data_IF_231845998444
#
_entry.id   IF_231845998444
#
_cell.length_a   1.000
_cell.length_b   1.000
_cell.length_c   1.000
_cell.angle_alpha   90.00
_cell.angle_beta   90.00
_cell.angle_gamma   90.00
#
_symmetry.space_group_name_H-M   'P 1'
#
loop_
_entity.id
_entity.type
_entity.pdbx_description
1 polymer ?
#
# COMPACT_ATOMS: atom_id res chain seq x y z
N UNK A 1 16.42 -21.39 6.77
CA UNK A 1 17.61 -21.81 6.50
C UNK A 1 18.28 -22.45 8.15
N UNK A 2 18.76 -23.25 8.59
CA UNK A 2 19.95 -23.65 9.37
C UNK A 2 21.08 -23.50 9.08
N UNK A 3 21.94 -22.85 9.66
CA UNK A 3 23.26 -22.45 9.12
C UNK A 3 23.85 -21.69 10.35
N UNK A 4 25.37 -21.88 10.11
CA UNK A 4 26.52 -21.11 10.57
C UNK A 4 27.19 -20.40 9.91
N UNK A 5 27.04 -18.92 9.62
CA UNK A 5 27.40 -18.40 8.75
C UNK A 5 28.88 -18.06 9.28
N UNK A 6 29.88 -17.96 8.92
CA UNK A 6 31.61 -17.38 9.82
C UNK A 6 32.21 -16.70 8.74
N UNK A 7 33.06 -16.35 9.27
CA UNK A 7 34.30 -15.26 7.73
C UNK A 7 33.57 -14.01 7.37
N UNK A 8 32.55 -13.58 7.86
CA UNK A 8 32.21 -12.38 7.16
C UNK A 8 32.27 -11.23 8.62
N UNK A 9 31.15 -10.16 7.88
CA UNK A 9 30.95 -9.11 8.94
C UNK A 9 29.62 -8.96 9.18
N UNK A 10 29.55 -9.20 10.46
CA UNK A 10 28.02 -9.32 11.09
C UNK A 10 27.63 -7.91 11.41
N UNK A 11 26.79 -6.86 10.98
CA UNK A 11 25.92 -5.60 11.53
C UNK A 11 24.83 -5.94 11.88
N UNK A 12 24.64 -6.16 13.65
CA UNK A 12 23.40 -7.00 14.36
C UNK A 12 22.36 -5.87 14.67
N UNK A 13 22.39 -4.88 14.45
CA UNK A 13 22.40 -3.03 14.76
C UNK A 13 21.47 -3.27 16.65
N UNK A 14 22.13 -3.87 16.99
CA UNK A 14 21.93 -3.58 18.99
C UNK A 14 23.17 -2.79 19.25
N UNK A 15 22.78 -1.52 20.32
CA UNK A 15 23.14 -0.45 20.53
C UNK A 15 24.54 -1.39 21.55
N UNK A 16 25.60 -1.10 21.04
CA UNK A 16 27.02 -1.16 21.61
C UNK A 16 27.28 -2.99 21.51
N UNK A 17 27.05 -3.19 20.51
CA UNK A 17 27.56 -4.74 20.10
C UNK A 17 28.48 -4.62 19.61
N UNK A 18 30.14 -5.43 20.43
CA UNK A 18 30.98 -5.49 19.54
C UNK A 18 30.88 -6.47 18.27
N UNK A 19 32.06 -5.53 17.94
CA UNK A 19 31.99 -6.31 16.24
C UNK A 19 32.21 -7.85 16.34
N UNK A 20 31.55 -8.38 15.36
CA UNK A 20 30.75 -9.82 14.94
C UNK A 20 31.44 -10.24 13.65
N UNK A 21 32.36 -11.55 13.67
CA UNK A 21 32.56 -12.00 12.44
C UNK A 21 31.69 -13.50 11.87
N UNK A 22 30.46 -13.50 12.85
CA UNK A 22 29.80 -15.02 12.52
C UNK A 22 28.52 -15.00 13.28
N UNK A 23 27.54 -15.51 12.60
CA UNK A 23 26.03 -15.84 13.49
C UNK A 23 25.32 -17.46 13.58
N UNK A 24 24.99 -17.93 14.26
CA UNK A 24 24.40 -19.30 13.88
C UNK A 24 22.62 -19.08 13.92
N UNK A 25 21.81 -19.95 13.09
CA UNK A 25 20.42 -19.62 12.77
C UNK A 25 20.08 -21.26 13.26
N UNK A 26 19.07 -21.43 13.81
CA UNK A 26 18.22 -23.03 13.83
C UNK A 26 17.09 -22.25 13.95
N UNK A 27 16.36 -23.36 13.27
CA UNK A 27 14.61 -23.58 13.26
C UNK A 27 14.10 -21.85 13.38
N UNK A 28 15.02 -21.10 12.29
CA UNK A 28 14.59 -19.75 11.84
C UNK A 28 14.85 -18.79 12.86
N UNK A 29 15.79 -19.08 13.44
CA UNK A 29 16.12 -17.97 14.65
C UNK A 29 17.53 -17.86 14.82
N UNK A 30 17.95 -17.05 15.49
CA UNK A 30 19.28 -16.47 15.64
C UNK A 30 19.51 -17.40 17.33
N UNK A 31 20.60 -17.65 17.08
CA UNK A 31 20.88 -18.60 18.75
C UNK A 31 22.29 -17.84 18.99
N UNK A 32 23.08 -17.88 18.07
CA UNK A 32 24.11 -16.82 18.35
C UNK A 32 24.89 -15.76 17.69
N UNK A 33 24.99 -14.45 17.89
CA UNK A 33 26.13 -13.91 17.44
C UNK A 33 27.43 -13.61 17.86
N UNK A 34 28.70 -13.75 17.48
CA UNK A 34 30.01 -13.73 17.72
C UNK A 34 31.15 -13.58 17.06
N UNK A 35 32.30 -14.24 17.24
CA UNK A 35 33.22 -14.99 16.79
C UNK A 35 33.04 -15.60 15.94
N UNK A 36 34.27 -15.97 14.86
CA UNK A 36 33.69 -17.62 14.35
C UNK A 36 34.35 -18.80 15.43
N UNK A 37 34.82 -18.30 16.00
CA UNK A 37 35.64 -19.65 16.89
C UNK A 37 34.26 -20.15 17.74
N UNK A 38 33.41 -19.07 18.18
CA UNK A 38 32.32 -19.14 19.29
C UNK A 38 31.04 -19.99 18.74
N UNK A 39 30.86 -19.16 17.45
CA UNK A 39 29.69 -20.18 16.47
C UNK A 39 29.80 -21.48 16.29
N UNK A 40 31.38 -21.71 15.89
CA UNK A 40 32.05 -22.87 15.29
C UNK A 40 31.52 -24.12 16.38
N UNK A 41 31.98 -23.42 17.54
CA UNK A 41 31.93 -24.74 18.63
C UNK A 41 30.59 -24.93 19.33
N UNK A 42 29.78 -24.22 18.68
CA UNK A 42 28.47 -25.01 19.00
C UNK A 42 28.11 -26.15 18.19
N UNK A 43 27.59 -26.90 19.09
CA UNK A 43 27.01 -28.44 19.17
C UNK A 43 25.90 -27.78 18.04
N UNK A 44 25.30 -28.17 16.81
CA UNK A 44 24.33 -27.65 16.40
C UNK A 44 24.23 -28.81 15.14
N UNK A 45 24.08 -30.36 15.38
CA UNK A 45 23.99 -31.33 14.56
C UNK A 45 23.19 -30.98 13.58
N UNK A 46 23.15 -31.36 12.16
CA UNK A 46 22.52 -30.72 10.90
C UNK A 46 22.75 -29.60 10.63
N UNK A 47 23.54 -28.65 10.68
CA UNK A 47 23.57 -27.45 10.78
C UNK A 47 24.78 -27.47 10.04
N UNK A 48 24.36 -26.89 8.58
CA UNK A 48 25.67 -26.37 7.30
C UNK A 48 26.59 -25.04 7.70
N UNK A 49 27.88 -25.42 7.77
CA UNK A 49 28.66 -23.78 7.92
C UNK A 49 28.91 -23.58 6.37
N UNK A 50 28.45 -22.47 6.16
CA UNK A 50 28.87 -21.20 4.95
C UNK A 50 29.89 -20.52 5.59
N UNK A 51 31.05 -20.55 4.45
CA UNK A 51 31.69 -19.29 4.78
C UNK A 51 31.09 -17.98 4.05
N UNK A 52 31.30 -17.16 4.69
CA UNK A 52 30.85 -15.60 3.93
C UNK A 52 32.18 -15.19 3.13
N UNK A 53 33.29 -15.35 2.93
CA UNK A 53 34.19 -14.71 2.67
C UNK A 53 34.54 -13.56 2.92
N UNK A 54 34.46 -12.68 3.76
CA UNK A 54 34.69 -11.38 4.21
C UNK A 54 33.23 -10.80 3.57
N UNK A 55 32.24 -11.59 3.40
CA UNK A 55 31.04 -10.30 3.23
C UNK A 55 29.97 -10.25 4.38
N UNK A 56 29.42 -9.36 3.89
CA UNK A 56 28.63 -8.48 5.38
C UNK A 56 27.18 -9.21 5.46
N UNK A 57 26.52 -9.78 6.62
CA UNK A 57 25.15 -9.81 6.64
C UNK A 57 25.33 -8.92 7.78
N UNK A 58 23.73 -8.23 7.25
CA UNK A 58 22.87 -7.33 7.49
C UNK A 58 21.84 -8.05 7.96
N UNK A 59 20.44 -7.36 9.10
CA UNK A 59 18.98 -7.44 9.33
C UNK A 59 18.71 -7.22 7.77
N UNK A 60 17.60 -8.20 7.65
CA UNK A 60 16.50 -7.79 6.45
C UNK A 60 16.10 -6.49 6.47
N UNK A 61 15.77 -5.91 5.80
CA UNK A 61 15.20 -4.68 4.96
C UNK A 61 13.83 -5.17 6.04
N UNK A 62 12.97 -3.77 6.48
CA UNK A 62 11.68 -3.75 6.76
C UNK A 62 11.09 -2.93 5.84
N UNK A 63 10.08 -3.01 5.16
CA UNK A 63 9.11 -1.99 4.73
C UNK A 63 8.01 -1.98 5.67
N UNK A 64 7.80 -0.52 5.94
CA UNK A 64 6.96 -0.37 7.36
C UNK A 64 5.68 -0.04 6.77
N UNK A 65 5.66 0.45 5.33
CA UNK A 65 4.68 0.74 4.86
C UNK A 65 4.15 0.48 2.97
N UNK A 66 3.16 -0.26 2.74
CA UNK A 66 3.08 -0.69 1.60
C UNK A 66 1.81 -1.21 1.04
N UNK A 67 1.50 -0.99 0.08
CA UNK A 67 0.46 -0.93 -0.79
C UNK A 67 0.32 -2.23 -1.66
N UNK A 68 0.78 -3.85 -1.47
CA UNK A 68 1.39 -4.91 -2.15
C UNK A 68 0.29 -5.03 -3.36
N UNK A 69 -1.19 -5.15 -3.10
CA UNK A 69 -1.67 -5.70 -3.92
C UNK A 69 -1.85 -4.44 -5.20
N UNK A 70 -2.06 -3.38 -4.61
CA UNK A 70 -1.79 -2.31 -5.63
C UNK A 70 -0.63 -1.57 -6.61
N UNK A 71 0.67 -1.93 -5.58
CA UNK A 71 1.81 -2.54 -6.57
C UNK A 71 1.87 -3.45 -7.23
N UNK A 72 1.52 -4.43 -7.08
CA UNK A 72 1.38 -5.86 -7.96
C UNK A 72 0.21 -5.42 -9.42
N UNK A 73 -0.81 -4.45 -9.24
CA UNK A 73 -1.93 -3.98 -9.98
C UNK A 73 -1.21 -2.47 -10.90
N UNK A 74 0.05 -2.23 -10.37
CA UNK A 74 0.61 -1.71 -11.33
C UNK A 74 1.87 -1.91 -12.04
N UNK A 75 2.52 -2.79 -12.08
CA UNK A 75 3.23 -4.14 -11.84
C UNK A 75 2.80 -5.13 -13.59
N UNK A 76 1.83 -5.36 -13.11
CA UNK A 76 1.00 -5.92 -14.31
C UNK A 76 0.36 -4.99 -15.34
N UNK A 77 0.05 -3.78 -15.24
CA UNK A 77 -0.54 -3.26 -16.16
C UNK A 77 0.06 -2.94 -17.50
N UNK A 78 -0.70 -2.59 -18.39
CA UNK A 78 -0.15 -1.74 -19.58
C UNK A 78 0.29 -0.39 -19.20
N UNK A 79 1.65 0.10 -19.47
CA UNK A 79 2.03 1.28 -18.79
C UNK A 79 2.01 2.14 -20.08
N UNK A 80 0.93 3.41 -19.54
CA UNK A 80 1.11 4.47 -20.61
C UNK A 80 1.61 5.66 -20.24
N UNK A 81 2.79 5.40 -19.87
CA UNK A 81 3.82 7.10 -19.44
C UNK A 81 4.19 6.84 -20.31
N UNK A 82 4.36 8.48 -21.02
CA UNK A 82 5.27 9.16 -22.27
C UNK A 82 4.87 8.22 -23.60
N UNK A 83 3.23 8.13 -23.86
CA UNK A 83 2.65 7.75 -24.77
C UNK A 83 2.14 9.30 -25.55
N UNK A 84 2.73 9.32 -26.92
CA UNK A 84 2.32 10.61 -27.47
C UNK A 84 1.56 10.48 -28.91
N UNK A 85 0.45 9.67 -28.38
CA UNK A 85 -0.63 9.43 -29.29
C UNK A 85 -2.13 8.26 -29.08
N UNK A 86 -2.91 8.54 -29.07
CA UNK A 86 -4.25 7.50 -29.09
C UNK A 86 -4.08 6.65 -29.79
N UNK A 87 -3.21 6.28 -31.30
CA UNK A 87 -2.50 5.17 -31.98
C UNK A 87 -1.62 4.74 -30.87
N UNK A 88 -1.09 5.37 -29.90
CA UNK A 88 0.04 4.62 -29.56
C UNK A 88 -0.60 4.09 -28.46
N UNK A 89 -1.18 4.27 -27.50
CA UNK A 89 -2.00 4.03 -26.39
C UNK A 89 -2.74 2.58 -26.86
N UNK A 90 -3.43 2.67 -27.69
CA UNK A 90 -4.10 1.53 -28.73
C UNK A 90 -2.81 0.23 -29.02
N UNK A 91 -1.77 0.66 -29.49
CA UNK A 91 -0.84 -0.46 -29.66
C UNK A 91 -0.29 -0.93 -28.80
N UNK A 92 0.10 0.10 -27.64
CA UNK A 92 0.62 -0.48 -26.47
C UNK A 92 -0.62 -2.03 -25.57
N UNK A 93 -1.79 -1.17 -25.35
CA UNK A 93 -3.04 -2.07 -25.04
C UNK A 93 -2.81 -3.81 -25.97
N UNK A 94 -2.74 -3.08 -27.13
CA UNK A 94 -3.16 -4.60 -28.21
C UNK A 94 -1.60 -5.43 -28.23
N UNK A 95 -0.50 -5.03 -28.13
CA UNK A 95 0.68 -6.12 -27.89
C UNK A 95 0.35 -6.73 -26.28
N UNK A 96 -0.40 -6.19 -25.28
CA UNK A 96 -0.87 -7.12 -23.99
C UNK A 96 0.30 -6.46 -23.04
N UNK A 97 -0.51 -6.72 -21.92
CA UNK A 97 0.02 -6.98 -20.30
C UNK A 97 -0.12 -8.39 -19.99
N UNK A 98 -0.20 -8.51 -18.88
CA UNK A 98 -0.88 -9.32 -17.85
C UNK A 98 -2.37 -8.95 -18.19
N UNK A 99 -3.10 -10.02 -17.99
CA UNK A 99 -4.94 -9.71 -17.39
C UNK A 99 -4.66 -9.25 -15.94
N UNK A 100 -5.64 -9.10 -15.58
CA UNK A 100 -6.73 -8.54 -14.00
C UNK A 100 -7.86 -9.44 -14.59
N UNK A 101 -8.16 -10.78 -13.86
CA UNK A 101 -9.10 -11.27 -14.11
C UNK A 101 -9.39 -11.79 -16.00
N UNK A 102 -9.93 -11.26 -16.46
CA UNK A 102 -10.65 -11.03 -17.85
C UNK A 102 -10.12 -9.80 -18.37
N UNK A 103 -9.39 -8.69 -17.59
CA UNK A 103 -9.14 -7.53 -18.18
C UNK A 103 -7.93 -6.72 -18.57
N UNK A 104 -8.08 -5.83 -19.56
CA UNK A 104 -6.73 -5.17 -19.70
C UNK A 104 -7.15 -3.86 -19.27
N UNK A 105 -6.14 -3.91 -17.83
CA UNK A 105 -6.06 -2.77 -17.20
C UNK A 105 -4.46 -1.86 -17.91
N UNK A 106 -4.84 -0.87 -18.18
CA UNK A 106 -3.83 -0.17 -18.84
C UNK A 106 -3.97 0.94 -17.93
N UNK A 107 -2.27 1.60 -17.22
CA UNK A 107 -2.61 3.05 -16.22
C UNK A 107 -1.26 4.03 -16.71
N UNK A 108 -1.53 5.12 -16.14
CA UNK A 108 -0.73 6.12 -16.00
C UNK A 108 -0.98 7.27 -17.49
N UNK A 109 -1.96 6.95 -18.19
CA UNK A 109 -2.61 8.01 -19.49
C UNK A 109 -2.99 9.03 -19.13
N UNK A 110 -1.78 9.90 -19.69
CA UNK A 110 -2.18 11.67 -19.51
C UNK A 110 -2.60 11.91 -21.16
N UNK A 111 -4.43 11.95 -20.53
CA UNK A 111 -4.71 11.48 -22.34
C UNK A 111 -4.89 13.10 -22.62
N UNK A 112 -4.54 14.25 -22.45
CA UNK A 112 -4.37 15.76 -21.90
C UNK A 112 -3.04 15.87 -23.19
N UNK A 113 -2.06 15.40 -22.87
CA UNK A 113 -0.87 15.36 -23.29
C UNK A 113 -0.56 14.18 -24.72
N UNK A 114 -1.51 13.46 -24.98
CA UNK A 114 -1.74 12.91 -26.26
C UNK A 114 -1.59 14.17 -27.50
N UNK A 115 -1.37 13.66 -28.86
CA UNK A 115 -1.52 14.86 -29.61
C UNK A 115 -2.90 14.99 -29.84
N UNK A 116 -4.20 13.86 -29.91
CA UNK A 116 -5.38 13.99 -30.16
C UNK A 116 -5.91 14.73 -28.88
N UNK A 117 -5.15 15.19 -27.91
CA UNK A 117 -5.81 15.88 -26.36
C UNK A 117 -6.99 15.02 -25.85
N UNK A 118 -7.37 13.89 -25.83
CA UNK A 118 -8.49 13.18 -25.59
C UNK A 118 -8.04 11.57 -25.40
N UNK A 119 -8.68 10.74 -24.69
CA UNK A 119 -8.94 9.38 -24.43
C UNK A 119 -9.06 8.98 -25.50
N UNK A 120 -9.10 7.38 -26.09
CA UNK A 120 -8.61 6.76 -27.12
C UNK A 120 -10.86 7.02 -26.84
N UNK A 121 -11.06 6.46 -28.10
CA UNK A 121 -12.59 6.04 -27.91
C UNK A 121 -13.22 4.96 -27.87
N UNK A 122 -14.21 4.67 -27.58
CA UNK A 122 -14.92 3.33 -27.40
C UNK A 122 -14.40 2.21 -28.63
N UNK A 123 -14.49 2.76 -30.13
CA UNK A 123 -14.38 1.97 -30.89
C UNK A 123 -12.58 1.90 -31.26
N UNK A 124 -11.54 2.70 -31.27
CA UNK A 124 -10.75 2.63 -31.24
C UNK A 124 -9.78 1.56 -30.09
N UNK A 125 -10.79 1.76 -28.59
CA UNK A 125 -10.19 0.87 -27.97
C UNK A 125 -10.80 -0.91 -28.01
N UNK A 126 -12.43 -1.48 -28.56
CA UNK A 126 -13.04 -2.09 -29.18
C UNK A 126 -11.93 -2.91 -30.62
N UNK A 127 -11.10 -1.62 -31.55
CA UNK A 127 -10.35 -2.23 -32.37
C UNK A 127 -8.76 -2.95 -31.74
N UNK A 128 -8.45 -2.13 -30.78
CA UNK A 128 -7.15 -2.21 -30.10
C UNK A 128 -7.05 -3.81 -29.75
N UNK A 129 -8.30 -4.04 -28.70
CA UNK A 129 -8.41 -5.26 -27.57
C UNK A 129 -9.90 -5.86 -27.98
N UNK A 130 -10.47 -6.83 -29.45
CA UNK A 130 -11.94 -6.90 -29.13
C UNK A 130 -11.92 -8.14 -28.37
N UNK A 131 -10.73 -8.83 -27.81
CA UNK A 131 -11.47 -10.46 -27.25
C UNK A 131 -11.10 -10.22 -25.41
N UNK A 132 -11.10 -8.50 -25.16
CA UNK A 132 -11.34 -8.59 -23.53
C UNK A 132 -11.67 -6.71 -23.45
N UNK A 133 -12.27 -6.75 -22.42
CA UNK A 133 -12.80 -5.33 -21.29
C UNK A 133 -11.26 -4.62 -20.84
N UNK A 134 -11.40 -3.29 -21.40
CA UNK A 134 -10.19 -2.46 -21.31
C UNK A 134 -10.56 -1.42 -19.94
N UNK A 135 -9.72 -1.36 -19.40
CA UNK A 135 -9.65 -0.31 -18.35
C UNK A 135 -8.71 0.63 -18.63
N UNK A 136 -8.33 2.13 -18.78
CA UNK A 136 -7.54 2.89 -19.08
C UNK A 136 -7.72 3.76 -18.17
N UNK A 137 -6.65 4.04 -17.12
CA UNK A 137 -6.81 5.06 -15.94
C UNK A 137 -5.68 6.17 -16.55
N UNK A 138 -6.23 7.00 -15.90
CA UNK A 138 -5.51 8.66 -16.22
C UNK A 138 -4.15 8.20 -15.13
N UNK A 139 -2.97 9.08 -15.51
CA UNK A 139 -1.71 9.07 -14.11
C UNK A 139 -2.03 9.88 -13.02
N UNK A 140 -2.91 10.56 -12.70
CA UNK A 140 -3.65 10.88 -11.87
C UNK A 140 -5.19 10.27 -11.02
N UNK A 141 -5.07 8.73 -11.86
CA UNK A 141 -6.68 8.08 -11.46
C UNK A 141 -8.02 8.68 -11.48
N UNK A 142 -8.56 10.01 -11.43
CA UNK A 142 -9.54 10.73 -11.44
C UNK A 142 -10.40 10.47 -12.76
N UNK A 143 -9.84 9.68 -13.61
CA UNK A 143 -10.67 9.85 -15.20
C UNK A 143 -10.24 8.78 -16.05
N UNK A 144 -11.00 8.01 -16.45
CA UNK A 144 -10.87 6.71 -17.01
C UNK A 144 -11.45 6.68 -18.20
N UNK A 145 -11.28 5.78 -19.18
CA UNK A 145 -11.97 5.08 -20.23
C UNK A 145 -12.01 3.62 -20.30
N UNK A 146 -13.08 3.37 -21.46
CA UNK A 146 -12.86 1.75 -21.74
C UNK A 146 -13.27 1.52 -23.20
N UNK A 147 -13.77 0.20 -23.29
CA UNK A 147 -14.27 -0.28 -24.30
C UNK A 147 -15.19 -0.86 -24.97
N UNK A 148 -16.18 -1.18 -25.58
CA UNK A 148 -17.78 -2.00 -25.37
C UNK A 148 -17.81 -2.97 -25.25
N UNK A 149 -17.08 -3.52 -24.81
CA UNK A 149 -16.90 -5.28 -23.74
C UNK A 149 -16.48 -4.83 -21.90
N UNK A 150 -15.58 -3.59 -21.58
CA UNK A 150 -16.04 -3.21 -20.70
C UNK A 150 -16.94 -2.03 -20.23
N UNK A 151 -17.90 -1.63 -20.84
CA UNK A 151 -18.36 -0.76 -20.58
C UNK A 151 -19.70 -1.53 -20.16
N UNK A 152 -19.92 -2.86 -21.13
CA UNK A 152 -21.23 -3.35 -20.22
C UNK A 152 -20.87 -4.15 -18.91
N UNK A 153 -19.81 -4.48 -18.53
CA UNK A 153 -19.21 -5.12 -17.64
C UNK A 153 -19.37 -3.89 -16.24
N UNK A 154 -18.58 -2.88 -16.51
CA UNK A 154 -19.50 -1.40 -15.45
C UNK A 154 -20.81 -1.83 -15.37
N UNK A 155 -21.35 -0.98 -16.55
CA UNK A 155 -22.81 -1.20 -15.94
C UNK A 155 -23.63 -1.86 -15.38
N UNK A 156 -23.24 -3.40 -15.40
CA UNK A 156 -23.53 -4.88 -14.85
C UNK A 156 -23.12 -4.49 -13.39
N UNK A 157 -22.20 -4.33 -13.16
CA UNK A 157 -21.42 -4.32 -11.97
C UNK A 157 -21.97 -2.79 -11.04
N UNK A 158 -22.01 -1.96 -11.64
CA UNK A 158 -21.80 -0.93 -11.06
C UNK A 158 -23.52 -0.04 -12.07
N UNK A 159 -24.39 -0.64 -11.49
CA UNK A 159 -25.78 -0.03 -12.09
C UNK A 159 -26.14 1.27 -12.54
N UNK A 160 -25.19 2.02 -11.53
CA UNK A 160 -25.28 3.39 -10.80
C UNK A 160 -24.64 4.23 -12.55
N UNK A 161 -23.66 3.47 -13.10
CA UNK A 161 -23.03 4.04 -14.23
C UNK A 161 -23.74 4.01 -15.30
N UNK A 162 -25.26 2.83 -15.29
CA UNK A 162 -25.71 2.40 -16.49
C UNK A 162 -26.68 3.70 -17.12
N UNK A 163 -26.72 4.12 -18.20
CA UNK A 163 -26.96 5.15 -19.06
C UNK A 163 -26.85 6.51 -18.41
N UNK A 164 -25.63 6.84 -17.79
CA UNK A 164 -24.93 8.04 -17.89
C UNK A 164 -24.51 8.53 -19.41
N UNK A 165 -24.93 10.19 -19.29
CA UNK A 165 -25.17 10.68 -20.10
C UNK A 165 -23.26 11.20 -20.94
N UNK A 166 -23.37 10.35 -21.66
CA UNK A 166 -21.72 10.78 -22.43
C UNK A 166 -22.13 12.49 -23.09
N UNK A 167 -20.51 13.56 -23.47
CA UNK A 167 -20.87 14.65 -23.93
C UNK A 167 -20.85 14.56 -25.20
N UNK A 168 -20.64 13.51 -25.56
CA UNK A 168 -20.91 13.22 -27.23
C UNK A 168 -20.92 11.51 -27.15
N UNK A 169 -21.03 10.72 -28.87
CA UNK A 169 -20.96 9.42 -29.18
C UNK A 169 -19.43 8.66 -29.00
N UNK A 170 -18.51 9.77 -29.15
CA UNK A 170 -16.82 8.98 -28.77
C UNK A 170 -17.12 9.18 -27.70
N UNK A 171 -17.31 9.64 -26.61
CA UNK A 171 -17.24 9.66 -25.12
C UNK A 171 -17.77 8.78 -24.31
N UNK A 172 -18.42 7.67 -25.33
CA UNK A 172 -19.30 6.62 -24.43
C UNK A 172 -18.91 6.08 -23.82
N UNK A 173 -17.55 5.90 -23.81
CA UNK A 173 -17.15 5.12 -22.56
C UNK A 173 -15.70 5.32 -21.70
N UNK A 174 -16.06 6.91 -21.57
CA UNK A 174 -15.54 7.72 -20.48
C UNK A 174 -16.09 8.32 -18.97
N UNK A 175 -15.07 8.05 -18.35
CA UNK A 175 -15.52 8.27 -16.72
C UNK A 175 -14.65 9.24 -16.35
N UNK A 176 -15.38 10.54 -16.10
CA UNK A 176 -14.52 12.14 -15.82
C UNK A 176 -14.93 12.20 -14.40
N UNK A 177 -15.24 11.91 -13.31
CA UNK A 177 -15.45 12.12 -12.20
C UNK A 177 -15.23 10.64 -11.26
N UNK A 178 -14.50 11.58 -9.81
CA UNK A 178 -13.89 10.36 -9.08
C UNK A 178 -14.97 8.70 -8.45
N UNK A 179 -16.39 9.30 -8.10
CA UNK A 179 -17.20 8.47 -8.20
C UNK A 179 -17.47 7.39 -9.45
N UNK A 180 -17.49 7.76 -10.64
CA UNK A 180 -17.35 6.76 -11.60
C UNK A 180 -15.93 6.21 -12.21
N UNK A 181 -14.73 6.76 -11.86
CA UNK A 181 -13.70 6.12 -11.55
C UNK A 181 -13.53 5.05 -10.56
N UNK A 182 -14.09 5.13 -9.80
CA UNK A 182 -14.27 4.60 -8.40
C UNK A 182 -15.16 3.12 -8.58
N UNK A 183 -15.87 3.11 -9.03
CA UNK A 183 -17.05 2.25 -9.78
C UNK A 183 -16.79 1.85 -10.93
N UNK A 184 -15.98 1.97 -11.56
CA UNK A 184 -15.29 0.98 -12.96
C UNK A 184 -14.38 0.64 -12.56
N UNK A 185 -13.39 1.12 -11.63
CA UNK A 185 -12.17 0.36 -11.20
C UNK A 185 -12.44 -0.78 -9.51
N UNK A 186 -14.14 -0.58 -9.35
CA UNK A 186 -14.37 -1.62 -8.12
C UNK A 186 -15.03 -2.80 -9.10
N UNK A 187 -15.62 -2.76 -10.09
CA UNK A 187 -16.05 -3.87 -11.15
C UNK A 187 -14.90 -4.83 -11.58
N UNK A 188 -13.63 -4.06 -11.81
CA UNK A 188 -12.11 -4.69 -12.25
C UNK A 188 -11.61 -5.36 -11.34
N UNK A 189 -11.22 -4.60 -10.36
CA UNK A 189 -10.94 -5.55 -8.85
C UNK A 189 -11.74 -6.29 -8.39
N UNK A 190 -13.03 -6.21 -8.15
CA UNK A 190 -13.84 -7.49 -7.68
C UNK A 190 -14.00 -8.53 -8.38
N UNK A 191 -13.59 -8.28 -10.13
CA UNK A 191 -13.58 -9.34 -11.04
C UNK A 191 -12.28 -9.95 -10.53
N UNK A 192 -11.16 -9.89 -9.98
CA UNK A 192 -10.28 -10.87 -9.49
C UNK A 192 -10.33 -11.91 -8.86
N UNK A 193 -10.23 -13.23 -9.43
CA UNK A 193 -10.17 -14.27 -8.47
C UNK A 193 -8.89 -14.14 -7.02
N UNK A 194 -9.45 -15.32 -6.01
CA UNK A 194 -8.41 -15.13 -5.64
C UNK A 194 -7.42 -15.77 -5.49
N UNK A 195 -7.06 -16.18 -6.78
CA UNK A 195 -5.44 -17.34 -7.39
C UNK A 195 -4.75 -15.98 -7.73
N UNK A 196 -5.70 -14.97 -8.31
CA UNK A 196 -4.49 -13.65 -9.25
C UNK A 196 -4.73 -13.13 -8.23
N UNK A 197 -5.17 -12.51 -7.36
CA UNK A 197 -4.66 -12.05 -5.70
C UNK A 197 -3.62 -12.46 -5.02
N UNK A 198 -3.99 -13.59 -4.91
CA UNK A 198 -2.21 -14.45 -4.70
C UNK A 198 -1.07 -14.18 -5.81
N UNK A 199 -1.02 -14.35 -6.95
CA UNK A 199 -0.49 -14.35 -7.61
C UNK A 199 0.44 -12.56 -7.43
N UNK A 200 -0.47 -11.69 -7.53
CA UNK A 200 0.03 -10.43 -7.67
C UNK A 200 0.86 -9.83 -6.14
N UNK A 201 0.25 -10.76 -5.04
CA UNK A 201 1.03 -10.26 -3.80
C UNK A 201 2.18 -11.61 -3.78
N UNK A 202 2.51 -12.28 -4.62
CA UNK A 202 3.56 -13.08 -4.81
C UNK A 202 4.96 -12.84 -5.60
N UNK A 203 4.50 -11.84 -6.59
CA UNK A 203 4.88 -11.38 -7.49
C UNK A 203 5.44 -9.99 -6.50
N UNK A 204 4.80 -9.65 -6.06
CA UNK A 204 5.50 -8.33 -5.22
C UNK A 204 6.59 -8.79 -4.09
N UNK A 205 6.25 -10.14 -3.11
CA UNK A 205 6.77 -10.54 -2.38
C UNK A 205 7.92 -10.93 -2.97
N UNK A 206 8.06 -11.65 -4.07
CA UNK A 206 9.34 -11.94 -4.90
C UNK A 206 10.35 -10.72 -5.26
N UNK A 207 9.81 -9.80 -5.57
CA UNK A 207 10.34 -8.27 -6.24
C UNK A 207 10.90 -7.58 -4.94
N UNK A 208 10.00 -7.72 -3.85
CA UNK A 208 10.84 -6.98 -2.29
C UNK A 208 12.05 -7.68 -1.97
N UNK A 209 11.95 -9.13 -2.14
CA UNK A 209 13.02 -10.28 -1.42
C UNK A 209 14.22 -10.09 -2.46
N UNK A 210 14.23 -9.94 -3.30
CA UNK A 210 15.26 -9.61 -4.76
C UNK A 210 15.82 -8.11 -4.18
N UNK A 211 15.62 -7.38 -3.37
CA UNK A 211 15.65 -5.88 -2.77
C UNK A 211 16.59 -5.90 -1.20
N UNK A 212 16.39 -7.55 -1.22
CA UNK A 212 16.89 -7.33 0.76
C UNK A 212 15.57 -7.06 1.71
N UNK A 213 14.77 -6.61 1.29
CA UNK A 213 13.27 -6.66 2.37
C UNK A 213 12.69 -8.00 2.78
N UNK A 214 13.02 -8.13 4.04
CA UNK A 214 12.58 -9.55 4.70
C UNK A 214 11.11 -9.51 5.03
N UNK A 215 10.67 -7.97 5.20
CA UNK A 215 9.30 -7.93 6.03
C UNK A 215 8.66 -6.66 5.22
N UNK A 216 7.19 -6.98 4.71
CA UNK A 216 6.46 -5.78 4.36
C UNK A 216 5.31 -6.06 5.31
N UNK A 217 4.88 -4.40 5.51
CA UNK A 217 3.95 -4.05 6.41
C UNK A 217 2.98 -3.62 4.97
N UNK A 218 1.92 -4.86 4.95
CA UNK A 218 0.83 -4.67 3.62
C UNK A 218 -0.29 -3.81 4.24
N UNK A 219 -0.58 -2.87 3.74
CA UNK A 219 -1.64 -1.87 3.94
C UNK A 219 -3.04 -2.05 3.12
N UNK A 220 -3.77 -3.17 2.99
CA UNK A 220 -4.69 -3.90 2.46
C UNK A 220 -6.01 -3.71 3.06
N UNK A 221 -6.94 -4.06 2.13
CA UNK A 221 -8.56 -4.49 2.32
C UNK A 221 -8.97 -3.57 1.95
N UNK A 222 -8.72 -2.12 1.55
CA UNK A 222 -9.46 -1.13 0.70
C UNK A 222 -9.51 -1.06 -0.76
N UNK A 223 -8.94 -1.72 -1.60
CA UNK A 223 -8.93 -1.55 -2.78
C UNK A 223 -9.82 -2.51 -3.53
N UNK A 224 -10.27 -3.94 -2.88
CA UNK A 224 -11.13 -4.84 -3.59
C UNK A 224 -12.26 -4.94 -2.51
N UNK A 225 -13.68 -4.62 -3.48
CA UNK A 225 -14.76 -5.31 -2.35
C UNK A 225 -14.89 -6.09 -1.75
N UNK A 226 -15.06 -5.55 -0.50
CA UNK A 226 -15.66 -6.58 1.01
C UNK A 226 -13.94 -7.01 1.44
N UNK A 227 -13.12 -6.37 0.75
CA UNK A 227 -11.81 -6.96 1.77
C UNK A 227 -11.36 -8.09 0.98
N UNK A 228 -11.61 -8.92 0.27
CA UNK A 228 -11.32 -10.13 -0.25
C UNK A 228 -9.48 -10.23 -0.66
N UNK A 229 -8.76 -9.34 -1.10
CA UNK A 229 -7.85 -9.22 -0.65
C UNK A 229 -6.94 -9.14 0.43
N UNK A 230 -7.28 -8.41 1.63
CA UNK A 230 -6.84 -8.90 3.12
C UNK A 230 -7.15 -10.32 3.21
N UNK A 231 -8.65 -10.78 3.13
CA UNK A 231 -7.98 -12.35 3.13
C UNK A 231 -7.53 -13.10 2.66
N UNK A 232 -7.22 -13.03 1.27
CA UNK A 232 -6.10 -13.99 0.86
C UNK A 232 -5.31 -13.64 0.91
N UNK A 233 -4.31 -12.18 1.00
CA UNK A 233 -2.84 -12.52 2.28
C UNK A 233 -3.11 -13.22 3.64
N UNK A 234 -4.07 -12.68 4.63
CA UNK A 234 -3.99 -13.41 5.50
C UNK A 234 -3.69 -15.10 5.16
N UNK A 235 -4.31 -15.35 4.33
CA UNK A 235 -4.17 -17.08 4.13
C UNK A 235 -2.98 -17.55 3.46
N UNK A 236 -2.50 -16.84 2.45
CA UNK A 236 -1.14 -17.14 1.98
C UNK A 236 0.18 -16.54 2.89
N UNK A 237 0.08 -15.50 3.41
CA UNK A 237 1.09 -14.94 3.41
C UNK A 237 2.25 -15.61 4.74
N UNK A 238 2.01 -16.49 5.23
CA UNK A 238 3.47 -17.96 5.71
C UNK A 238 3.77 -18.35 4.55
N UNK A 239 3.76 -18.28 3.70
CA UNK A 239 4.38 -19.32 1.71
C UNK A 239 4.80 -18.06 1.25
N UNK A 240 4.72 -16.92 1.72
CA UNK A 240 5.71 -15.99 0.47
C UNK A 240 7.64 -16.12 1.18
N UNK A 241 8.03 -15.25 0.22
CA UNK A 241 9.56 -15.38 0.40
C UNK A 241 9.56 -14.22 1.30
N UNK A 242 9.32 -13.19 1.72
CA UNK A 242 8.33 -12.41 2.49
C UNK A 242 7.79 -12.23 3.75
N UNK A 243 8.12 -12.11 5.04
CA UNK A 243 7.05 -11.89 6.26
C UNK A 243 6.15 -10.59 5.66
N UNK A 244 5.06 -10.87 5.29
CA UNK A 244 4.02 -9.75 4.99
C UNK A 244 3.18 -9.91 6.34
N UNK A 245 3.58 -8.87 6.64
CA UNK A 245 2.41 -8.15 8.22
C UNK A 245 1.35 -7.31 7.25
N UNK A 246 -0.01 -8.44 7.58
CA UNK A 246 -1.58 -7.77 7.08
C UNK A 246 -1.75 -6.25 8.11
N UNK A 247 -2.11 -5.21 7.96
CA UNK A 247 -2.65 -4.20 8.55
C UNK A 247 -4.26 -3.75 7.39
N UNK A 248 -5.28 -4.74 8.04
CA UNK A 248 -6.62 -5.12 7.45
C UNK A 248 -7.43 -3.16 7.51
N UNK A 249 -7.52 -2.87 6.44
CA UNK A 249 -7.87 -1.34 6.13
C UNK A 249 -9.79 -1.16 6.18
N UNK A 250 -9.82 -1.41 7.93
CA UNK A 250 -11.40 -1.67 8.06
C UNK A 250 -11.65 -1.29 9.11
N UNK A 251 -12.86 -0.41 9.55
CA UNK A 251 -12.97 -0.17 10.74
C UNK A 251 -13.85 -1.34 11.63
N UNK A 252 -14.41 -2.44 10.53
CA UNK A 252 -14.95 -3.41 11.32
C UNK A 252 -14.27 -4.06 12.39
N UNK A 253 -14.10 -4.02 13.34
CA UNK A 253 -13.42 -4.39 15.08
C UNK A 253 -13.95 -5.44 15.20
N UNK A 254 -14.66 -6.35 15.02
CA UNK A 254 -15.30 -7.42 15.70
C UNK A 254 -15.31 -8.31 13.80
N UNK A 255 -15.01 -7.61 13.02
CA UNK A 255 -14.16 -9.25 12.10
C UNK A 255 -12.42 -9.44 12.25
N UNK A 256 -11.76 -8.58 12.31
CA UNK A 256 -10.41 -8.45 12.36
C UNK A 256 -10.19 -9.12 13.90
N UNK A 257 -10.86 -8.89 14.77
CA UNK A 257 -10.58 -10.10 16.13
C UNK A 257 -11.15 -11.30 15.80
N UNK A 258 -12.52 -11.26 14.59
CA UNK A 258 -12.81 -13.35 14.67
C UNK A 258 -11.96 -13.55 13.60
N UNK A 259 -10.63 -12.92 12.90
CA UNK A 259 -9.76 -13.57 12.06
C UNK A 259 -8.49 -13.67 12.99
N UNK A 260 -8.83 -13.48 14.40
CA UNK A 260 -7.56 -13.67 14.80
C UNK A 260 -6.37 -12.86 14.53
N UNK A 261 -6.42 -11.29 13.75
CA UNK A 261 -5.69 -10.62 13.21
C UNK A 261 -5.03 -9.33 14.50
N UNK A 262 -3.95 -9.19 14.87
CA UNK A 262 -3.49 -8.24 15.89
C UNK A 262 -3.28 -6.85 15.65
N UNK A 263 -4.14 -6.58 14.23
CA UNK A 263 -3.93 -5.38 13.87
C UNK A 263 -4.89 -4.99 12.68
N UNK A 264 -4.97 -3.81 13.33
CA UNK A 264 -6.12 -3.10 11.93
C UNK A 264 -5.54 -1.91 11.45
N UNK A 265 -6.52 -1.38 10.57
CA UNK A 265 -6.62 -0.04 10.09
C UNK A 265 -4.96 0.16 9.44
N UNK A 266 -4.15 0.60 8.81
CA UNK A 266 -3.23 0.65 7.95
C UNK A 266 -3.24 1.95 7.75
N UNK A 267 -4.01 2.45 6.47
CA UNK A 267 -3.83 3.67 5.67
C UNK A 267 -5.64 3.83 5.64
N UNK A 268 -6.01 3.58 6.25
CA UNK A 268 -7.48 4.52 6.53
C UNK A 268 -7.33 6.31 7.20
N UNK A 269 -7.49 6.66 6.11
CA UNK A 269 -7.14 7.80 5.58
C UNK A 269 -8.40 8.93 6.70
N UNK A 270 -7.59 9.35 7.70
CA UNK A 270 -8.00 10.02 8.55
C UNK A 270 -8.10 11.67 7.46
N UNK A 271 -7.64 12.16 6.92
CA UNK A 271 -7.21 13.15 5.94
C UNK A 271 -7.14 12.78 4.46
N UNK A 272 -6.43 14.00 3.35
CA UNK A 272 -5.85 13.14 2.52
C UNK A 272 -4.53 13.78 2.28
N UNK A 273 -3.95 14.30 1.08
CA UNK A 273 -2.68 14.27 1.01
C UNK A 273 -2.30 15.95 0.38
N UNK A 274 -1.07 16.57 0.69
CA UNK A 274 -0.97 17.87 0.39
C UNK A 274 -0.98 18.68 -0.90
N UNK A 275 -0.40 17.69 -1.62
CA UNK A 275 -0.68 18.14 -3.54
C UNK A 275 -1.97 18.01 -3.65
N UNK A 276 -2.69 17.41 -3.18
CA UNK A 276 -4.11 17.57 -3.82
C UNK A 276 -5.25 18.89 -3.34
N UNK A 277 -4.60 19.69 -2.11
CA UNK A 277 -4.93 20.10 -0.97
C UNK A 277 -5.77 19.62 0.43
N UNK A 278 -5.53 18.36 0.30
CA UNK A 278 -6.77 17.55 0.96
C UNK A 278 -6.00 17.27 1.82
N UNK A 279 -5.04 17.19 2.51
CA UNK A 279 -4.41 17.34 4.26
C UNK A 279 -5.23 18.20 5.09
N UNK A 280 -5.62 17.99 6.30
CA UNK A 280 -6.57 18.41 7.07
C UNK A 280 -5.20 19.45 7.86
N UNK A 281 -5.38 20.42 7.40
CA UNK A 281 -4.73 21.22 8.40
C UNK A 281 -5.33 22.58 9.05
N UNK A 282 -4.46 23.01 10.01
CA UNK A 282 -4.55 24.35 11.06
C UNK A 282 -5.18 25.39 10.51
N UNK A 283 -4.27 25.63 9.77
CA UNK A 283 -4.04 26.87 8.87
C UNK A 283 -4.06 26.68 7.65
N UNK A 284 -4.68 27.73 6.92
CA UNK A 284 -4.91 27.49 5.32
C UNK A 284 -3.59 27.28 4.68
N UNK A 285 -3.66 26.43 3.18
CA UNK A 285 -2.76 26.05 2.11
C UNK A 285 -1.85 27.79 1.93
N UNK A 286 -0.76 27.80 1.43
CA UNK A 286 0.31 28.43 1.57
C UNK A 286 -0.29 28.74 -0.18
N UNK A 287 -0.02 27.99 -1.01
CA UNK A 287 -0.75 28.14 -2.70
C UNK A 287 -2.23 28.58 -2.27
N UNK A 288 -3.11 27.86 -1.79
CA UNK A 288 -4.47 28.05 -1.66
C UNK A 288 -5.37 28.30 -0.53
N UNK A 289 -5.29 29.93 0.00
CA UNK A 289 -5.35 30.56 1.00
C UNK A 289 -7.14 30.02 1.62
N UNK A 290 -7.90 29.99 0.39
CA UNK A 290 -9.03 29.55 0.93
C UNK A 290 -9.27 28.25 1.40
N UNK A 291 -8.28 26.97 1.23
CA UNK A 291 -8.13 26.08 1.42
C UNK A 291 -7.65 24.96 2.96
N UNK A 292 -8.54 24.60 4.00
CA UNK A 292 -7.71 23.68 4.71
C UNK A 292 -7.98 22.57 4.78
N UNK A 293 -7.71 21.76 3.81
CA UNK A 293 -8.66 20.32 3.38
C UNK A 293 -9.30 19.88 4.70
N UNK A 294 -9.59 18.19 4.46
CA UNK A 294 -10.66 17.76 5.49
C UNK A 294 -10.67 16.83 5.75
N UNK A 295 -10.87 16.44 7.01
CA UNK A 295 -11.36 15.58 7.75
C UNK A 295 -12.22 14.59 7.18
N UNK A 296 -11.59 12.86 6.84
CA UNK A 296 -12.49 11.99 5.91
C UNK A 296 -13.57 11.39 6.62
N UNK A 297 -13.57 11.24 7.81
CA UNK A 297 -14.06 10.60 9.06
C UNK A 297 -14.40 12.14 9.96
N UNK A 298 -15.61 11.92 10.70
CA UNK A 298 -15.60 12.71 12.21
C UNK A 298 -15.02 12.85 13.21
N UNK A 299 -14.26 13.15 13.82
CA UNK A 299 -13.70 13.24 15.05
C UNK A 299 -14.36 12.29 15.84
N UNK A 300 -15.55 12.14 16.40
CA UNK A 300 -16.07 11.22 17.22
C UNK A 300 -16.17 9.70 16.25
N UNK A 301 -16.41 9.09 15.44
CA UNK A 301 -16.05 8.58 14.47
C UNK A 301 -14.67 7.66 14.66
N UNK A 302 -13.56 8.84 14.19
CA UNK A 302 -12.00 8.42 14.90
C UNK A 302 -11.69 8.18 16.27
N UNK A 303 -12.58 8.97 17.54
CA UNK A 303 -12.09 8.49 18.63
C UNK A 303 -12.90 6.64 19.27
N UNK A 304 -13.94 6.68 18.29
CA UNK A 304 -14.60 5.43 18.35
C UNK A 304 -14.23 4.44 17.88
N UNK A 305 -13.38 4.54 17.35
CA UNK A 305 -13.10 3.37 16.43
C UNK A 305 -11.36 3.40 16.84
N UNK A 306 -10.81 4.05 17.38
CA UNK A 306 -9.87 3.81 18.24
C UNK A 306 -9.97 3.22 19.23
N UNK A 307 -10.83 3.69 20.34
CA UNK A 307 -11.39 3.21 21.56
C UNK A 307 -11.69 1.83 21.67
N UNK A 308 -12.56 1.35 20.45
CA UNK A 308 -12.96 0.03 20.39
C UNK A 308 -12.00 -0.99 19.93
N UNK A 309 -11.06 -0.41 18.90
CA UNK A 309 -9.93 -1.50 18.72
C UNK A 309 -9.03 -1.74 19.43
N UNK A 310 -8.75 -0.35 20.25
CA UNK A 310 -7.57 -0.40 21.54
C UNK A 310 -8.48 -1.38 22.48
N UNK A 311 -9.13 -1.38 22.91
CA UNK A 311 -10.24 -2.20 23.92
C UNK A 311 -9.72 -3.60 23.51
N UNK A 312 -10.00 -3.80 22.21
CA UNK A 312 -10.36 -5.60 21.41
C UNK A 312 -9.06 -6.27 21.80
N UNK A 313 -7.49 -5.10 22.02
CA UNK A 313 -6.41 -5.30 21.81
C UNK A 313 -5.76 -5.59 20.79
N UNK A 314 -5.84 -4.54 19.77
CA UNK A 314 -5.39 -4.96 18.35
C UNK A 314 -4.65 -3.41 18.22
N UNK A 315 -3.23 -3.58 17.85
CA UNK A 315 -2.74 -2.48 17.45
C UNK A 315 -3.31 -1.59 16.42
N UNK A 316 -3.06 -0.33 16.01
CA UNK A 316 -4.16 0.76 15.35
C UNK A 316 -3.34 1.09 14.22
N UNK A 317 -3.14 1.52 13.08
CA UNK A 317 -2.47 1.98 12.30
C UNK A 317 -3.48 2.93 11.31
N UNK A 318 -3.66 4.39 10.98
CA UNK A 318 -4.17 5.18 10.22
C UNK A 318 -3.67 6.33 9.85
N UNK A 319 -3.86 6.70 8.62
CA UNK A 319 -3.10 7.98 7.78
C UNK A 319 -3.64 9.18 8.13
N UNK A 320 -2.71 10.01 8.67
CA UNK A 320 -2.82 11.33 8.94
C UNK A 320 -1.56 12.07 8.29
N UNK A 321 -1.77 12.97 7.50
CA UNK A 321 -0.41 14.07 6.89
C UNK A 321 -0.41 15.29 7.79
N UNK A 322 -1.84 16.35 7.63
CA UNK A 322 -1.98 16.97 7.77
C UNK A 322 -1.62 17.43 9.30
N UNK A 323 -1.66 18.71 9.93
CA UNK A 323 -1.07 18.59 11.71
C UNK A 323 -2.50 18.80 12.23
N UNK A 324 -3.59 19.57 11.96
CA UNK A 324 -4.98 19.03 12.27
C UNK A 324 -5.48 17.32 12.35
N UNK A 325 -5.09 16.73 11.29
CA UNK A 325 -5.94 15.51 11.08
C UNK A 325 -4.39 14.60 12.25
N UNK A 326 -3.51 14.77 12.37
CA UNK A 326 -2.48 14.31 13.25
C UNK A 326 -2.97 14.80 14.64
N UNK A 327 -3.11 15.36 14.70
CA UNK A 327 -3.50 15.66 16.14
C UNK A 327 -4.90 15.39 16.78
N UNK A 328 -5.77 15.57 15.44
CA UNK A 328 -6.85 14.65 16.24
C UNK A 328 -6.75 13.05 16.50
N UNK A 329 -6.02 12.43 15.97
CA UNK A 329 -5.63 10.99 15.77
C UNK A 329 -4.80 10.61 16.96
N UNK A 330 -4.15 11.56 17.54
CA UNK A 330 -2.56 11.41 18.40
C UNK A 330 -3.90 11.47 19.84
N UNK A 331 -4.70 12.57 20.02
CA UNK A 331 -5.41 12.79 21.04
C UNK A 331 -6.60 11.67 21.06
N UNK A 332 -7.01 10.83 20.12
CA UNK A 332 -7.99 9.50 20.04
C UNK A 332 -7.04 8.57 20.79
N UNK A 333 -5.86 8.20 20.03
CA UNK A 333 -4.69 7.16 21.05
C UNK A 333 -4.53 7.67 22.52
N UNK A 334 -3.97 8.64 22.70
CA UNK A 334 -4.46 9.32 24.38
C UNK A 334 -5.21 9.03 25.17
N UNK A 335 -6.78 9.41 24.94
CA UNK A 335 -7.56 9.04 24.88
C UNK A 335 -7.75 7.72 25.27
N UNK A 336 -7.76 6.88 24.48
CA UNK A 336 -7.99 5.70 24.72
C UNK A 336 -6.77 4.77 26.16
N UNK A 337 -5.67 5.52 25.87
CA UNK A 337 -4.64 4.54 26.44
C UNK A 337 -4.56 5.38 27.86
N UNK A 338 -6.13 6.77 28.18
CA UNK A 338 -5.72 7.16 29.44
C UNK A 338 -7.32 5.84 30.27
N UNK A 339 -8.10 6.10 28.99
CA UNK A 339 -9.17 5.29 29.58
C UNK A 339 -9.02 3.45 29.55
N UNK A 340 -7.93 2.88 29.07
CA UNK A 340 -7.93 1.57 28.94
C UNK A 340 -6.47 1.17 29.07
N UNK A 341 -5.56 1.12 30.31
CA UNK A 341 -4.51 1.46 29.55
C UNK A 341 -3.91 -0.32 28.92
N UNK A 342 -2.59 0.31 28.00
CA UNK A 342 -2.33 -1.55 27.51
C UNK A 342 -0.51 -1.16 27.81
N UNK A 343 0.10 -2.04 27.97
CA UNK A 343 1.44 -2.34 27.74
C UNK A 343 1.87 -2.02 26.41
N UNK A 344 2.77 -1.04 25.68
CA UNK A 344 3.58 -0.80 24.82
C UNK A 344 2.49 -1.40 23.36
N UNK A 345 1.31 -0.45 23.37
CA UNK A 345 0.07 -0.97 22.34
C UNK A 345 1.00 -0.39 20.82
N UNK A 346 1.72 -0.05 20.83
CA UNK A 346 2.47 0.47 19.64
C UNK A 346 2.01 0.96 18.47
N UNK A 347 0.53 1.77 18.49
CA UNK A 347 0.14 2.20 17.53
C UNK A 347 0.55 3.20 16.69
N UNK A 348 0.74 3.27 15.75
CA UNK A 348 0.50 3.79 14.60
C UNK A 348 0.07 4.80 13.63
N UNK A 349 0.69 5.80 13.34
CA UNK A 349 0.77 7.06 12.43
C UNK A 349 1.11 6.63 11.01
N UNK A 350 0.71 6.76 10.09
CA UNK A 350 0.93 6.35 8.62
C UNK A 350 1.24 8.23 8.08
N UNK A 351 2.61 8.31 7.53
CA UNK A 351 2.75 9.33 7.18
C UNK A 351 3.99 10.29 8.29
N UNK A 352 2.84 10.46 8.67
CA UNK A 352 3.01 11.64 9.89
C UNK A 352 4.01 13.00 9.28
N UNK A 353 3.46 13.46 8.56
CA UNK A 353 4.25 14.54 7.81
C UNK A 353 4.15 15.77 8.04
N UNK A 354 3.24 16.32 8.92
CA UNK A 354 2.93 17.77 9.19
C UNK A 354 2.46 17.43 10.54
N UNK A 355 3.05 16.87 11.82
CA UNK A 355 3.06 17.12 13.08
C UNK A 355 3.01 18.60 13.86
N UNK A 356 2.59 18.59 14.52
CA UNK A 356 2.55 19.84 15.75
C UNK A 356 3.37 19.16 16.86
N UNK A 357 4.24 20.41 17.38
CA UNK A 357 5.16 20.08 18.57
C UNK A 357 4.79 19.18 19.17
N UNK A 358 3.17 19.89 19.56
CA UNK A 358 2.50 18.93 20.53
C UNK A 358 2.24 17.35 20.29
N UNK A 359 1.70 16.81 18.99
CA UNK A 359 1.62 15.85 18.68
C UNK A 359 3.23 14.84 18.81
N UNK A 360 4.03 15.29 18.35
CA UNK A 360 5.32 14.97 18.44
C UNK A 360 6.16 14.06 19.89
N UNK A 361 5.24 15.34 21.01
CA UNK A 361 5.71 14.66 22.17
C UNK A 361 4.69 13.79 22.61
N UNK A 362 3.50 13.99 22.35
CA UNK A 362 2.63 13.07 22.57
C UNK A 362 2.70 11.91 22.10
N UNK A 363 3.23 11.63 20.67
CA UNK A 363 4.11 10.56 19.92
C UNK A 363 4.69 9.66 20.71
N UNK A 364 5.67 10.50 21.60
CA UNK A 364 7.07 9.89 22.25
C UNK A 364 6.55 9.85 23.27
N UNK A 365 5.76 9.90 24.37
CA UNK A 365 4.92 9.62 25.40
C UNK A 365 4.42 8.15 25.40
N UNK A 366 3.36 8.25 24.63
CA UNK A 366 2.99 7.56 24.19
C UNK A 366 3.30 5.93 23.58
N UNK A 367 4.49 6.08 22.70
CA UNK A 367 4.98 4.57 22.38
C UNK A 367 4.97 4.45 21.29
N UNK A 368 4.45 5.67 20.28
CA UNK A 368 3.83 5.54 19.03
C UNK A 368 4.91 5.11 17.91
N UNK A 369 4.37 4.16 17.19
CA UNK A 369 5.05 4.08 16.02
C UNK A 369 5.01 4.91 14.84
N UNK A 370 5.83 5.74 14.33
CA UNK A 370 5.75 6.65 13.02
C UNK A 370 6.31 6.09 11.74
N UNK A 371 5.21 5.67 10.89
CA UNK A 371 5.78 5.30 9.52
C UNK A 371 5.51 5.94 8.18
N UNK A 372 7.33 7.16 8.39
CA UNK A 372 7.02 8.10 7.33
C UNK A 372 7.74 7.29 5.80
N UNK A 373 7.74 7.93 4.91
CA UNK A 373 8.35 7.67 3.51
C UNK A 373 9.36 8.89 2.61
N UNK A 374 10.22 8.47 3.05
CA UNK A 374 11.22 10.27 3.22
C UNK A 374 11.15 10.05 1.45
N UNK A 375 10.83 8.64 0.34
CA UNK A 375 10.79 9.15 -0.70
C UNK A 375 9.92 10.38 -1.26
N UNK A 376 8.82 11.02 -0.51
CA UNK A 376 7.86 11.53 -1.24
C UNK A 376 8.94 12.64 -1.11
N UNK A 377 9.32 13.35 -0.06
CA UNK A 377 10.19 14.61 -0.24
C UNK A 377 11.50 14.66 -1.65
N UNK A 378 11.65 13.26 -1.90
CA UNK A 378 12.30 12.93 -2.71
C UNK A 378 11.99 13.32 -4.27
N UNK A 379 10.57 12.73 -4.54
CA UNK A 379 9.77 13.13 -5.95
C UNK A 379 8.80 14.07 -5.99
N UNK A 380 8.51 14.56 -4.55
CA UNK A 380 7.44 15.63 -4.70
C UNK A 380 7.41 16.98 -3.93
N UNK A 381 8.40 16.69 -3.20
CA UNK A 381 9.23 18.09 -2.87
C UNK A 381 9.76 18.96 -4.17
N UNK A 382 9.06 19.47 -4.80
CA UNK A 382 9.63 20.55 -6.10
C UNK A 382 9.47 21.84 -5.16
N UNK A 383 11.10 22.03 -4.54
CA UNK A 383 11.07 23.59 -4.22
C UNK A 383 11.14 24.70 -5.40
N UNK A 384 10.78 24.76 -6.33
CA UNK A 384 10.44 25.41 -8.07
C UNK A 384 8.92 25.17 -8.21
N UNK A 385 8.52 24.64 -7.84
CA UNK A 385 6.54 24.47 -8.13
C UNK A 385 6.14 25.54 -7.43
#
# INVERSE_FOLDING_TARGET
>A
MDAKLVGGRIVSMRPDAPPAGAVAVRDGRIVRVGGDADVLALDLPGVEVLDLAGRTVLPGLIDSHAHALDTGLLDAAVDLEGAASVGEVCERIARRGRLYGRWVHAMRCAHWELREGRYPTLAELDAACPDAPVLVTSVTVHSAATNSAGLRLIEAGAPQLAGRAAASPDQAGWFTDDAAVAAAAGVVLGSLSRVELAQLYRSVAEKAAARGVTTLHCLEGGSVPGGTDADVLHEIGGGLPVRAVLMFQTMDVERVVAMGLPRIGGCLCVDGACFEHTACFYEPYLDKPDARGSLNYTEEEIRAFVRRAHEAGLQIGMHAIGDRAVDVLVDAYEAAQTAAPRPDPRHRVEHFQAPTERAVAAAARLGLALTMQPIFSYLWDRPEA
#
